data_IF_449643792885
#
_entry.id   IF_449643792885
#
_cell.length_a   1.000
_cell.length_b   1.000
_cell.length_c   1.000
_cell.angle_alpha   90.00
_cell.angle_beta   90.00
_cell.angle_gamma   90.00
#
_symmetry.space_group_name_H-M   'P 1'
#
loop_
_entity.id
_entity.type
_entity.pdbx_description
1 polymer ?
#
# COMPACT_ATOMS: atom_id res chain seq x y z
N UNK A 1 1.20 11.60 -1.34
CA UNK A 1 0.03 10.28 -1.42
C UNK A 1 1.14 8.92 -1.65
N UNK A 2 0.66 7.88 -0.99
CA UNK A 2 1.90 6.28 -0.82
C UNK A 2 0.97 5.52 -0.41
N UNK A 3 1.22 4.55 -1.02
CA UNK A 3 1.27 3.01 -0.26
C UNK A 3 1.30 2.39 0.84
N UNK A 4 2.66 3.48 1.39
CA UNK A 4 3.06 3.15 2.88
C UNK A 4 2.68 3.73 3.45
N UNK A 5 3.30 2.97 5.15
CA UNK A 5 2.71 3.62 6.59
C UNK A 5 3.35 5.02 6.46
N UNK A 6 3.15 5.89 7.51
CA UNK A 6 3.36 6.83 7.42
C UNK A 6 5.23 6.51 7.81
N UNK A 7 5.77 5.74 8.69
CA UNK A 7 6.67 5.12 9.55
C UNK A 7 7.69 4.68 8.43
N UNK A 8 7.64 4.44 7.01
CA UNK A 8 7.76 3.83 5.58
C UNK A 8 8.15 5.23 4.64
N UNK A 9 7.24 6.22 4.58
CA UNK A 9 7.21 7.53 3.90
C UNK A 9 8.12 8.74 4.14
N UNK A 10 7.49 9.09 5.64
CA UNK A 10 8.56 10.05 6.02
C UNK A 10 9.83 10.12 6.28
N UNK A 11 10.81 8.65 6.50
CA UNK A 11 12.17 9.13 6.55
C UNK A 11 12.37 9.25 5.06
N UNK A 12 12.09 8.50 3.71
CA UNK A 12 12.43 8.93 2.67
C UNK A 12 12.50 10.48 2.23
N UNK A 13 10.93 11.08 2.55
CA UNK A 13 10.71 12.12 2.23
C UNK A 13 11.49 13.25 2.77
N UNK A 14 11.38 13.41 4.20
CA UNK A 14 11.94 13.94 4.78
C UNK A 14 13.65 14.03 4.87
N UNK A 15 14.33 13.16 4.06
CA UNK A 15 15.60 12.72 3.77
C UNK A 15 16.19 13.26 2.29
N UNK A 16 14.73 13.84 2.00
CA UNK A 16 14.97 14.71 0.67
C UNK A 16 14.81 16.12 0.86
N UNK A 17 14.47 16.38 2.49
CA UNK A 17 14.27 17.98 2.86
C UNK A 17 13.23 18.22 2.78
N UNK A 18 12.03 17.48 2.25
CA UNK A 18 11.08 18.40 1.81
C UNK A 18 10.01 17.78 3.07
N UNK A 19 9.30 19.09 3.17
CA UNK A 19 8.31 19.21 4.65
C UNK A 19 6.97 19.04 3.86
N UNK A 20 5.91 18.44 4.07
CA UNK A 20 4.58 17.99 3.62
C UNK A 20 3.96 17.00 4.23
N UNK A 21 2.85 16.91 4.00
CA UNK A 21 1.54 16.58 5.10
C UNK A 21 1.40 15.12 3.91
N UNK A 22 1.20 14.26 4.70
CA UNK A 22 1.02 12.41 4.12
C UNK A 22 -0.34 11.61 3.86
N UNK A 23 -0.80 11.36 2.74
CA UNK A 23 -2.09 10.59 2.31
C UNK A 23 -1.12 9.02 2.47
N UNK A 24 -1.38 8.61 3.56
CA UNK A 24 -0.31 7.03 3.79
C UNK A 24 -1.90 5.76 3.60
N UNK A 25 -0.94 4.69 3.44
CA UNK A 25 -1.78 3.08 3.41
C UNK A 25 -2.87 3.57 2.04
N UNK A 26 -2.58 3.64 1.28
CA UNK A 26 -3.29 3.93 -0.26
C UNK A 26 -4.81 4.71 0.47
N UNK A 27 -4.36 5.63 0.84
CA UNK A 27 -5.68 6.73 0.97
C UNK A 27 -6.52 6.79 2.46
N UNK A 28 -5.80 5.22 3.09
CA UNK A 28 -6.73 4.94 4.58
C UNK A 28 -6.29 6.05 5.42
N UNK A 29 -5.50 6.36 5.96
CA UNK A 29 -4.88 7.84 6.38
C UNK A 29 -4.11 8.68 6.10
N UNK A 30 -4.46 10.25 6.29
CA UNK A 30 -3.89 11.32 5.96
C UNK A 30 -3.38 11.66 7.74
N UNK A 31 -1.99 12.17 7.38
CA UNK A 31 -1.07 12.49 9.00
C UNK A 31 -0.27 14.25 8.00
N UNK A 32 -0.82 14.54 9.61
CA UNK A 32 0.46 15.88 9.02
C UNK A 32 1.92 15.86 8.91
N UNK A 33 2.67 16.47 8.87
CA UNK A 33 4.57 16.15 8.56
C UNK A 33 5.12 15.81 10.08
N UNK A 34 4.62 16.06 10.70
CA UNK A 34 5.08 15.15 12.60
C UNK A 34 4.13 14.13 13.14
N UNK A 35 3.27 13.53 11.96
CA UNK A 35 2.86 12.07 11.87
C UNK A 35 1.16 11.86 12.47
N UNK A 36 1.02 13.10 13.04
CA UNK A 36 -0.11 13.03 13.71
C UNK A 36 -1.98 12.74 12.87
N UNK A 37 -2.67 11.91 13.00
CA UNK A 37 -3.33 11.44 11.80
C UNK A 37 -4.60 12.35 12.02
N UNK A 38 -5.02 12.85 11.26
CA UNK A 38 -5.61 14.04 10.85
C UNK A 38 -7.67 13.17 10.95
N UNK A 39 -7.23 12.37 9.73
CA UNK A 39 -8.46 11.22 9.23
C UNK A 39 -7.66 9.93 8.71
N UNK A 40 -8.93 9.10 9.22
CA UNK A 40 -8.27 7.56 9.15
C UNK A 40 -9.52 6.70 8.66
N UNK A 41 -9.23 6.26 7.78
CA UNK A 41 -10.61 5.24 7.38
C UNK A 41 -10.08 3.59 7.56
N UNK A 42 -10.38 3.05 8.51
CA UNK A 42 -10.26 1.72 8.83
C UNK A 42 -11.03 0.64 8.09
N UNK A 43 -10.68 -0.83 7.86
CA UNK A 43 -11.27 -1.77 7.42
C UNK A 43 -12.68 -2.04 8.27
N UNK A 44 -13.88 -2.15 8.00
CA UNK A 44 -14.83 -2.39 8.80
C UNK A 44 -14.73 -3.63 9.11
N UNK A 45 -15.57 -4.59 10.41
CA UNK A 45 -15.53 -6.36 10.43
C UNK A 45 -16.08 -6.94 9.11
N UNK A 46 -16.92 -6.36 8.50
CA UNK A 46 -17.44 -6.87 7.32
C UNK A 46 -16.24 -6.83 6.24
N UNK A 47 -15.63 -5.98 6.08
CA UNK A 47 -14.61 -6.17 5.07
C UNK A 47 -13.32 -7.10 5.45
N UNK A 48 -13.49 -7.23 6.66
CA UNK A 48 -12.21 -8.03 7.51
C UNK A 48 -12.68 -9.90 7.45
N UNK A 49 -14.08 -10.03 7.47
CA UNK A 49 -14.71 -11.16 7.33
C UNK A 49 -14.33 -11.59 6.07
N UNK A 50 -14.59 -10.38 4.77
CA UNK A 50 -15.00 -11.04 3.34
C UNK A 50 -13.46 -11.38 2.90
N UNK A 51 -12.47 -10.27 3.31
CA UNK A 51 -11.26 -10.88 3.29
C UNK A 51 -10.55 -11.95 3.65
N UNK A 52 -10.18 -12.35 4.86
CA UNK A 52 -9.86 -13.21 6.02
C UNK A 52 -10.48 -14.48 5.02
N UNK A 53 -11.70 -14.69 4.76
CA UNK A 53 -12.20 -15.97 3.77
C UNK A 53 -11.86 -15.87 2.64
N UNK A 54 -11.67 -15.02 1.82
CA UNK A 54 -11.43 -15.18 -0.04
C UNK A 54 -10.14 -15.43 0.43
N UNK A 55 -9.04 -14.77 1.03
CA UNK A 55 -7.55 -14.59 0.57
C UNK A 55 -7.80 -16.23 1.60
N UNK A 56 -7.76 -16.77 2.44
CA UNK A 56 -7.52 -18.18 3.15
C UNK A 56 -8.04 -18.98 2.23
N UNK A 57 -9.55 -19.07 1.93
CA UNK A 57 -9.75 -20.00 0.59
C UNK A 57 -8.37 -20.43 -0.46
N UNK A 58 -8.20 -19.06 -0.82
CA UNK A 58 -7.30 -18.87 -2.02
C UNK A 58 -5.91 -19.58 -1.33
N UNK A 59 -5.34 -19.81 -0.30
CA UNK A 59 -4.06 -20.30 0.44
C UNK A 59 -3.27 -18.75 0.47
N UNK A 60 -3.68 -17.84 0.65
CA UNK A 60 -2.60 -16.48 0.02
C UNK A 60 -2.91 -15.86 1.90
N UNK A 61 -1.11 -15.76 2.01
CA UNK A 61 -1.05 -15.10 3.55
C UNK A 61 -0.90 -13.37 3.45
N UNK A 62 -1.24 -12.98 4.63
CA UNK A 62 -1.15 -11.35 4.70
C UNK A 62 -0.12 -10.97 5.30
N UNK A 63 0.25 -9.45 4.70
CA UNK A 63 0.52 -8.41 5.60
C UNK A 63 -0.42 -7.44 6.27
N UNK A 64 -0.52 -7.44 7.51
CA UNK A 64 -1.80 -6.91 7.80
C UNK A 64 -1.55 -5.41 8.48
N UNK A 65 -1.80 -4.42 7.95
CA UNK A 65 -1.23 -2.82 8.16
C UNK A 65 -2.01 -2.23 9.27
N UNK A 66 -1.55 -1.57 11.03
CA UNK A 66 -2.48 -1.36 11.58
C UNK A 66 -1.82 0.09 12.41
N UNK A 67 -3.02 0.03 13.23
CA UNK A 67 -2.56 1.25 13.88
C UNK A 67 -0.86 1.15 14.86
N UNK A 68 -0.66 -0.62 14.94
CA UNK A 68 0.34 -1.02 16.45
C UNK A 68 1.31 -1.34 15.64
N UNK A 69 1.46 -1.64 14.11
CA UNK A 69 2.36 -1.79 13.24
C UNK A 69 2.25 -2.74 12.49
N UNK A 70 2.86 -4.00 11.87
CA UNK A 70 2.15 -4.54 9.98
C UNK A 70 2.48 -6.14 11.28
N UNK A 71 1.65 -6.57 11.57
CA UNK A 71 1.12 -8.37 11.38
C UNK A 71 1.22 -8.70 9.85
N UNK A 72 1.80 -10.57 10.34
CA UNK A 72 2.28 -11.07 8.86
C UNK A 72 1.81 -12.62 9.17
N UNK A 73 0.75 -12.94 8.89
CA UNK A 73 0.33 -14.43 8.47
C UNK A 73 1.37 -15.68 7.86
N UNK A 74 2.96 -14.69 7.13
CA UNK A 74 3.71 -15.84 6.55
C UNK A 74 4.12 -16.27 7.43
N UNK A 75 4.59 -17.85 7.14
CA UNK A 75 5.68 -18.38 8.00
C UNK A 75 7.19 -17.86 7.84
N UNK A 76 7.30 -17.12 8.84
CA UNK A 76 8.55 -16.54 9.56
C UNK A 76 10.00 -16.79 8.24
N UNK A 77 10.42 -17.85 8.43
CA UNK A 77 11.33 -18.29 7.13
C UNK A 77 10.94 -17.98 5.99
N UNK A 78 9.84 -18.23 5.49
CA UNK A 78 8.68 -17.75 3.89
C UNK A 78 9.48 -16.21 3.83
N UNK A 79 8.88 -15.37 4.71
CA UNK A 79 8.63 -14.10 4.67
C UNK A 79 10.08 -13.67 4.79
N UNK A 80 11.11 -13.98 5.86
CA UNK A 80 12.28 -13.43 5.20
C UNK A 80 13.19 -13.97 3.98
N UNK A 81 13.33 -14.88 3.59
CA UNK A 81 13.61 -14.62 2.48
C UNK A 81 12.98 -14.44 1.23
N UNK A 82 11.52 -13.51 1.19
CA UNK A 82 10.79 -12.83 0.65
C UNK A 82 11.64 -11.50 0.38
N UNK A 83 11.89 -11.42 1.97
CA UNK A 83 12.87 -9.86 2.07
C UNK A 83 14.03 -9.87 1.81
N UNK A 84 15.17 -11.03 1.72
CA UNK A 84 16.44 -11.18 1.61
C UNK A 84 16.18 -11.02 -0.28
N UNK A 85 15.25 -11.63 -1.09
CA UNK A 85 15.01 -11.22 -2.56
C UNK A 85 14.85 -9.74 -2.82
N UNK A 86 13.90 -9.20 -2.05
CA UNK A 86 13.63 -8.09 -2.23
C UNK A 86 14.62 -7.00 -2.12
N UNK A 87 15.79 -7.21 -1.31
CA UNK A 87 16.91 -6.89 -0.67
C UNK A 87 18.01 -6.60 -1.27
N UNK A 88 18.14 -7.85 -2.26
CA UNK A 88 19.59 -8.49 -2.66
C UNK A 88 19.86 -7.35 -3.76
N UNK A 89 21.14 -7.64 -2.75
CA UNK A 89 22.37 -6.35 -3.61
C UNK A 89 23.77 -7.24 -4.63
N UNK A 90 23.12 -8.39 -4.87
CA UNK A 90 23.82 -9.37 -5.81
C UNK A 90 24.84 -10.77 -4.67
N UNK A 91 24.81 -9.93 -3.26
CA UNK A 91 25.70 -11.12 -2.44
C UNK A 91 24.71 -12.59 -2.62
N UNK A 92 23.42 -12.56 -2.60
CA UNK A 92 22.94 -13.92 -2.70
C UNK A 92 23.29 -15.10 -3.30
N UNK A 93 23.61 -14.37 -4.92
CA UNK A 93 24.03 -15.17 -6.06
C UNK A 93 26.27 -15.76 -5.34
N UNK A 94 26.60 -14.93 -4.73
CA UNK A 94 27.91 -15.50 -4.01
C UNK A 94 27.61 -16.51 -3.19
N UNK A 95 26.97 -16.69 -3.00
CA UNK A 95 26.62 -17.84 -1.72
C UNK A 95 26.12 -17.54 -0.43
N UNK A 96 26.56 -16.11 0.19
CA UNK A 96 26.30 -15.48 1.30
C UNK A 96 25.72 -13.78 1.30
N UNK A 97 24.94 -13.44 1.75
CA UNK A 97 24.63 -12.24 1.73
C UNK A 97 25.49 -11.04 2.71
N UNK A 98 25.96 -10.30 2.24
CA UNK A 98 26.55 -9.24 2.60
C UNK A 98 25.97 -8.62 4.02
N UNK A 99 26.48 -7.76 5.19
CA UNK A 99 26.83 -7.69 5.90
C UNK A 99 25.51 -6.12 5.79
N UNK A 100 26.02 -5.23 4.85
CA UNK A 100 24.93 -4.77 4.86
C UNK A 100 23.41 -4.82 4.04
N UNK A 101 23.37 -6.53 3.47
CA UNK A 101 21.90 -7.14 3.07
C UNK A 101 21.10 -7.91 4.94
N UNK A 102 22.22 -8.04 5.37
CA UNK A 102 21.85 -8.63 6.43
C UNK A 102 21.02 -7.49 7.44
N UNK A 103 21.66 -6.35 7.64
CA UNK A 103 21.38 -4.98 7.98
C UNK A 103 20.17 -4.24 7.56
N UNK A 104 19.72 -4.51 6.28
CA UNK A 104 18.51 -3.98 5.53
C UNK A 104 17.00 -4.87 6.14
N UNK A 105 17.33 -5.90 5.57
CA UNK A 105 16.73 -7.41 6.03
C UNK A 105 15.87 -7.56 7.61
N UNK A 106 17.03 -7.31 8.90
CA UNK A 106 16.73 -7.36 10.01
C UNK A 106 16.10 -6.35 10.31
N UNK A 107 16.49 -4.88 9.56
CA UNK A 107 15.52 -3.68 9.98
C UNK A 107 13.80 -3.94 9.73
N UNK A 108 14.32 -4.17 8.37
CA UNK A 108 13.10 -4.45 7.86
C UNK A 108 12.19 -5.49 8.32
N UNK A 109 12.65 -6.70 8.84
CA UNK A 109 11.63 -7.76 9.86
C UNK A 109 11.60 -7.39 10.60
N UNK A 110 12.07 -6.55 11.67
CA UNK A 110 11.83 -5.92 12.89
C UNK A 110 10.15 -5.48 13.05
N UNK A 111 9.67 -5.51 11.75
CA UNK A 111 8.70 -3.96 11.35
C UNK A 111 7.59 -5.14 11.98
N UNK A 112 7.30 -6.42 11.93
CA UNK A 112 6.92 -7.52 11.69
C UNK A 112 6.44 -8.30 13.02
N UNK A 113 4.96 -8.31 13.06
CA UNK A 113 4.57 -9.11 14.06
C UNK A 113 3.98 -10.44 13.44
N UNK A 114 4.54 -11.77 13.58
CA UNK A 114 4.62 -13.08 12.98
C UNK A 114 3.18 -13.70 14.03
N UNK A 115 1.91 -13.62 13.35
CA UNK A 115 0.83 -14.51 13.76
C UNK A 115 0.28 -15.68 12.97
N UNK A 116 -0.50 -16.26 13.22
CA UNK A 116 -1.20 -17.66 12.60
C UNK A 116 -2.49 -17.57 11.68
N UNK A 117 -2.72 -16.22 11.92
CA UNK A 117 -4.02 -15.69 11.03
C UNK A 117 -4.54 -14.16 11.48
N UNK A 118 -5.56 -14.07 10.67
CA UNK A 118 -6.22 -12.76 11.32
C UNK A 118 -7.07 -12.44 12.42
N UNK A 119 -7.51 -13.45 12.80
CA UNK A 119 -8.10 -13.55 13.93
C UNK A 119 -6.97 -13.22 15.50
N UNK A 120 -5.70 -13.46 15.11
CA UNK A 120 -4.67 -13.51 16.03
C UNK A 120 -4.13 -11.68 16.31
N UNK A 121 -5.09 -11.23 15.37
CA UNK A 121 -4.58 -9.83 15.80
C UNK A 121 -4.59 -9.27 17.03
N UNK A 122 -4.49 -8.66 18.03
CA UNK A 122 -5.19 -8.08 19.24
C UNK A 122 -6.61 -7.57 19.08
N UNK A 123 -7.30 -7.89 20.02
CA UNK A 123 -9.04 -7.12 19.93
C UNK A 123 -8.49 -5.78 19.87
N UNK A 124 -9.49 -4.85 19.22
CA UNK A 124 -9.36 -3.48 19.49
C UNK A 124 -7.93 -2.62 18.34
N UNK A 125 -7.81 -3.60 17.79
CA UNK A 125 -6.25 -2.85 16.75
C UNK A 125 -7.14 -2.69 15.64
N UNK A 126 -6.78 -1.36 15.30
CA UNK A 126 -7.65 -0.66 14.43
C UNK A 126 -6.54 -1.11 12.96
N UNK A 127 -7.22 -2.06 11.99
CA UNK A 127 -6.66 -2.94 10.53
C UNK A 127 -6.94 -1.08 9.35
N UNK A 128 -6.02 -0.81 8.77
CA UNK A 128 -6.41 0.07 7.66
C UNK A 128 -6.08 -0.68 6.51
N UNK A 129 -4.97 -1.37 6.23
CA UNK A 129 -4.75 -2.26 4.68
C UNK A 129 -4.58 -3.44 5.41
N UNK A 130 -4.72 -4.51 4.43
CA UNK A 130 -4.42 -5.83 4.36
C UNK A 130 -3.54 -5.49 2.83
N UNK A 131 -2.53 -6.48 2.83
CA UNK A 131 -1.49 -7.22 0.95
C UNK A 131 -1.45 -8.08 1.74
N UNK A 132 -0.70 -8.50 0.47
CA UNK A 132 0.06 -9.30 -0.29
C UNK A 132 1.14 -9.82 -1.66
N UNK A 133 1.96 -10.18 -1.46
CA UNK A 133 3.05 -10.30 -2.53
C UNK A 133 3.26 -11.13 -2.87
N UNK A 134 4.37 -11.17 -4.05
CA UNK A 134 4.98 -12.68 -4.93
C UNK A 134 3.86 -13.71 -5.03
N UNK A 135 2.38 -13.07 -5.32
CA UNK A 135 1.31 -13.68 -5.85
C UNK A 135 1.22 -14.30 -7.12
N UNK A 136 1.39 -14.83 -7.54
CA UNK A 136 1.13 -15.45 -9.68
C UNK A 136 0.05 -14.84 -9.77
N UNK A 137 0.73 -14.04 -11.29
CA UNK A 137 -0.32 -12.81 -11.79
C UNK A 137 -1.46 -13.19 -12.04
N UNK A 138 -2.02 -14.99 -12.51
CA UNK A 138 -3.07 -15.21 -12.89
C UNK A 138 -4.13 -15.28 -11.18
N UNK A 139 -3.64 -15.53 -10.17
CA UNK A 139 -3.91 -15.73 -9.42
C UNK A 139 -4.70 -13.62 -8.37
N UNK A 140 -3.68 -13.20 -9.02
CA UNK A 140 -4.32 -11.83 -8.07
C UNK A 140 -5.02 -11.36 -9.22
N UNK A 141 -5.32 -11.31 -10.80
CA UNK A 141 -6.87 -11.73 -11.30
C UNK A 141 -7.70 -12.07 -10.66
N UNK A 142 -7.71 -13.09 -10.90
CA UNK A 142 -8.61 -14.38 -9.95
C UNK A 142 -9.25 -13.38 -8.25
N UNK A 143 -8.51 -13.24 -7.56
CA UNK A 143 -8.94 -12.05 -6.34
C UNK A 143 -9.58 -11.19 -6.81
N UNK A 144 -8.75 -10.26 -7.67
CA UNK A 144 -9.67 -9.06 -8.37
C UNK A 144 -10.80 -9.27 -8.48
N UNK A 145 -11.44 -10.58 -9.25
CA UNK A 145 -12.12 -10.46 -9.66
C UNK A 145 -13.48 -11.52 -8.86
N UNK A 146 -12.91 -11.81 -7.66
CA UNK A 146 -13.53 -12.18 -6.61
C UNK A 146 -14.10 -11.41 -5.81
N UNK A 147 -13.07 -10.63 -5.26
CA UNK A 147 -13.60 -9.14 -4.65
C UNK A 147 -14.27 -8.15 -4.94
N UNK A 148 -14.49 -8.31 -6.79
CA UNK A 148 -15.55 -7.18 -6.94
C UNK A 148 -16.78 -7.51 -6.90
N UNK A 149 -17.34 -8.45 -6.05
CA UNK A 149 -18.67 -8.82 -5.37
C UNK A 149 -18.74 -8.26 -3.86
N UNK A 150 -17.65 -7.75 -3.67
CA UNK A 150 -17.87 -6.94 -2.38
C UNK A 150 -17.34 -5.61 -2.48
N UNK A 151 -18.88 -4.67 -2.99
CA UNK A 151 -18.12 -3.44 -2.96
C UNK A 151 -17.95 -2.38 -2.03
N UNK A 152 -17.71 -2.85 -0.32
CA UNK A 152 -16.71 -2.20 0.64
C UNK A 152 -15.87 -2.00 0.19
N UNK A 153 -15.08 -3.11 -0.71
CA UNK A 153 -13.58 -2.95 -0.69
C UNK A 153 -12.86 -2.70 -1.70
N UNK A 154 -12.20 -1.63 -1.57
CA UNK A 154 -10.86 -1.45 -2.60
C UNK A 154 -10.14 -2.34 -3.24
N UNK A 155 -10.11 -2.76 -4.23
CA UNK A 155 -8.96 -3.41 -4.41
C UNK A 155 -8.01 -2.87 -5.35
N UNK A 156 -6.35 -2.67 -5.27
CA UNK A 156 -5.47 -2.01 -6.12
C UNK A 156 -3.86 -3.17 -5.64
N UNK A 157 -2.92 -2.40 -7.09
CA UNK A 157 -2.04 -3.69 -7.09
C UNK A 157 -0.94 -2.55 -7.31
N UNK A 158 0.39 -2.58 -7.11
CA UNK A 158 1.61 -1.84 -7.33
C UNK A 158 2.73 -2.58 -8.50
N UNK A 159 2.76 -3.95 -8.08
CA UNK A 159 2.91 -4.91 -8.89
C UNK A 159 1.90 -5.96 -9.72
N UNK A 160 2.00 -6.59 -10.83
CA UNK A 160 0.99 -7.72 -11.49
C UNK A 160 1.00 -8.91 -10.05
N UNK A 161 2.13 -8.92 -9.34
CA UNK A 161 2.31 -9.94 -8.48
C UNK A 161 1.91 -9.85 -7.23
N UNK A 162 1.00 -8.65 -6.69
CA UNK A 162 0.40 -8.30 -5.66
C UNK A 162 -0.99 -7.96 -5.45
N UNK A 163 -1.42 -8.10 -4.37
CA UNK A 163 -2.96 -7.38 -4.21
C UNK A 163 -2.85 -6.04 -2.85
N UNK A 164 -3.41 -5.52 -2.91
CA UNK A 164 -3.76 -4.21 -1.93
C UNK A 164 -5.13 -3.93 -1.42
N UNK A 165 -5.80 -4.64 -0.13
CA UNK A 165 -6.96 -4.81 0.24
C UNK A 165 -7.21 -2.86 1.32
N UNK A 166 -8.26 -2.61 0.70
CA UNK A 166 -8.63 -0.99 1.51
C UNK A 166 -9.83 -1.10 1.83
N UNK A 167 -10.62 0.07 2.74
CA UNK A 167 -11.68 0.18 2.54
C UNK A 167 -12.31 0.87 0.86
N UNK A 168 -13.37 0.70 0.37
CA UNK A 168 -13.35 1.36 -0.35
C UNK A 168 -13.74 3.12 -0.63
N UNK A 169 -13.83 3.51 0.62
CA UNK A 169 -13.57 5.23 0.96
C UNK A 169 -11.91 5.43 1.48
N UNK A 170 -11.40 4.69 1.65
CA UNK A 170 -9.53 4.87 1.45
C UNK A 170 -9.40 4.52 0.50
N UNK A 171 -8.94 5.31 -0.38
CA UNK A 171 -8.26 5.59 -1.68
C UNK A 171 -7.53 6.77 -1.80
N UNK A 172 -6.64 6.82 -2.53
CA UNK A 172 -5.78 7.82 -2.71
C UNK A 172 -6.23 9.39 -3.36
N UNK A 173 -6.89 9.14 -4.02
CA UNK A 173 -8.01 10.37 -4.93
C UNK A 173 -8.84 10.87 -3.85
N UNK A 174 -9.29 9.78 -3.62
CA UNK A 174 -11.06 10.38 -2.46
C UNK A 174 -9.97 11.10 -1.09
N UNK A 175 -9.16 11.02 -0.49
CA UNK A 175 -8.20 11.47 0.20
C UNK A 175 -7.49 12.35 0.23
N UNK A 176 -7.09 12.21 -1.33
CA UNK A 176 -6.41 13.65 -1.76
C UNK A 176 -7.63 15.19 -2.02
N UNK A 177 -8.73 14.64 -2.67
CA UNK A 177 -9.76 15.17 -2.52
C UNK A 177 -10.18 15.89 -1.05
N UNK A 178 -10.32 15.34 -0.10
CA UNK A 178 -10.81 15.60 1.40
C UNK A 178 -10.30 16.43 1.76
N UNK A 179 -8.85 16.13 1.84
CA UNK A 179 -7.27 17.53 1.77
C UNK A 179 -7.67 18.48 1.63
N UNK A 180 -7.53 18.69 -0.11
CA UNK A 180 -7.91 19.80 -0.67
C UNK A 180 -8.86 20.52 -0.35
N UNK A 181 -9.95 19.96 -0.20
CA UNK A 181 -11.33 20.59 -0.16
C UNK A 181 -11.00 21.20 2.06
N UNK A 182 -10.64 20.91 2.53
CA UNK A 182 -10.55 21.21 3.75
C UNK A 182 -9.16 22.10 4.11
N UNK A 183 -8.69 22.35 3.12
CA UNK A 183 -7.62 23.29 2.99
C UNK A 183 -7.96 24.01 1.80
N UNK A 184 -9.04 24.81 0.89
CA UNK A 184 -10.11 25.79 0.06
C UNK A 184 -8.76 25.18 -1.24
N UNK A 185 -8.01 24.34 -1.74
CA UNK A 185 -7.29 24.11 -2.95
C UNK A 185 -8.35 23.71 -3.40
N UNK A 186 -8.28 24.78 -5.30
CA UNK A 186 -9.05 24.40 -5.92
C UNK A 186 -8.34 23.09 -6.47
N UNK A 187 -9.60 22.57 -7.10
CA UNK A 187 -8.99 20.95 -8.54
C UNK A 187 -8.23 21.07 -9.22
N UNK A 188 -8.48 22.18 -9.93
CA UNK A 188 -7.33 22.75 -11.00
C UNK A 188 -6.01 23.28 -10.39
N UNK A 189 -5.53 23.47 -9.28
CA UNK A 189 -4.45 24.04 -8.29
C UNK A 189 -3.40 22.46 -7.95
N UNK A 190 -4.76 21.49 -8.47
CA UNK A 190 -3.85 20.03 -8.17
C UNK A 190 -3.06 19.38 -9.09
N UNK A 191 -1.73 18.80 -8.83
CA UNK A 191 -0.36 17.94 -9.86
C UNK A 191 -0.65 16.70 -9.13
N UNK A 192 -1.04 15.60 -10.10
CA UNK A 192 -0.77 14.28 -9.32
C UNK A 192 0.23 13.87 -10.09
N UNK A 193 1.05 13.17 -9.62
CA UNK A 193 1.85 12.08 -10.37
C UNK A 193 1.95 10.49 -9.61
N UNK A 194 1.94 9.04 -10.74
CA UNK A 194 1.59 8.15 -10.33
C UNK A 194 2.42 7.40 -11.91
N UNK A 195 2.64 5.92 -11.00
CA UNK A 195 2.71 4.73 -12.07
C UNK A 195 2.35 3.17 -11.94
N UNK A 196 1.29 3.47 -10.75
CA UNK A 196 0.95 2.29 -11.17
C UNK A 196 -0.94 2.17 -10.73
N UNK A 197 -1.24 0.98 -10.55
CA UNK A 197 -3.22 0.98 -10.26
C UNK A 197 -3.45 1.69 -9.23
N UNK A 198 -2.66 1.27 -8.05
CA UNK A 198 -3.01 2.04 -6.96
C UNK A 198 -3.31 3.47 -6.58
N UNK A 199 -2.40 4.27 -7.92
CA UNK A 199 -2.57 5.99 -8.30
C UNK A 199 -4.08 5.55 -8.81
N UNK A 200 -4.38 5.46 -9.57
CA UNK A 200 -5.53 5.96 -10.75
C UNK A 200 -6.91 6.36 -10.06
N UNK A 201 -6.78 6.33 -8.97
CA UNK A 201 -7.90 7.11 -8.62
C UNK A 201 -8.09 8.60 -8.08
N UNK A 202 -6.09 8.91 -8.10
CA UNK A 202 -6.17 10.66 -8.49
C UNK A 202 -6.34 10.85 -10.22
N UNK A 203 -6.13 9.93 -10.56
CA UNK A 203 -6.17 10.60 -11.85
C UNK A 203 -7.43 10.67 -12.39
N UNK A 204 -8.34 12.10 -11.96
CA UNK A 204 -9.72 12.69 -12.22
C UNK A 204 -9.47 13.67 -13.37
N UNK A 205 -10.60 14.11 -13.89
CA UNK A 205 -10.34 15.47 -15.57
C UNK A 205 -10.53 16.59 -14.42
N UNK A 206 -10.90 16.45 -13.04
CA UNK A 206 -10.89 17.86 -12.41
C UNK A 206 -9.53 18.31 -11.71
N UNK A 207 -8.85 17.10 -11.87
CA UNK A 207 -7.50 18.08 -11.43
C UNK A 207 -6.74 18.51 -12.59
N UNK A 208 -5.92 20.09 -12.30
CA UNK A 208 -5.38 20.60 -13.15
C UNK A 208 -4.20 19.61 -13.67
N UNK A 209 -2.98 18.77 -13.42
CA UNK A 209 -2.37 18.07 -13.81
C UNK A 209 -2.70 16.33 -13.32
N UNK A 210 -2.28 15.94 -14.41
CA UNK A 210 -2.75 14.39 -14.31
C UNK A 210 -1.38 13.66 -15.05
N UNK A 211 -0.38 13.13 -14.17
CA UNK A 211 1.13 12.75 -14.93
C UNK A 211 1.34 11.84 -14.73
N UNK A 212 1.53 10.62 -15.69
CA UNK A 212 2.01 9.67 -15.76
C UNK A 212 3.48 9.01 -15.72
N UNK A 213 4.43 8.62 -14.66
CA UNK A 213 5.69 8.42 -14.97
C UNK A 213 5.85 7.59 -16.42
N UNK A 214 7.10 7.79 -16.60
CA UNK A 214 7.41 7.07 -18.27
C UNK A 214 7.26 5.49 -18.22
N UNK A 215 7.85 5.06 -16.61
CA UNK A 215 7.13 3.78 -16.65
C UNK A 215 6.30 3.39 -15.87
N UNK A 216 4.88 4.20 -15.96
CA UNK A 216 3.56 3.92 -15.70
C UNK A 216 3.43 2.69 -16.00
N UNK A 217 2.02 2.15 -15.55
CA UNK A 217 0.78 1.05 -16.23
C UNK A 217 -0.14 1.66 -17.62
N UNK A 218 -0.27 1.26 -18.27
CA UNK A 218 -0.86 1.79 -19.53
C UNK A 218 -2.22 2.10 -18.73
N UNK A 219 -2.79 1.63 -17.55
CA UNK A 219 -3.97 1.84 -17.42
C UNK A 219 -3.86 3.43 -16.69
N UNK A 220 -3.06 3.96 -16.23
CA UNK A 220 -2.44 5.28 -15.85
C UNK A 220 -2.37 6.02 -17.13
N UNK A 221 -1.76 5.69 -18.18
CA UNK A 221 -0.99 6.20 -19.52
C UNK A 221 -2.63 6.60 -20.14
N UNK A 222 -3.14 5.80 -20.24
CA UNK A 222 -4.40 5.88 -20.71
C UNK A 222 -5.59 6.99 -20.73
N UNK A 223 -5.36 7.45 -18.99
CA UNK A 223 -6.06 8.45 -18.33
C UNK A 223 -4.99 9.90 -18.34
N UNK A 224 -4.24 9.89 -18.10
CA UNK A 224 -3.15 10.80 -17.88
C UNK A 224 -3.37 11.92 -18.67
N UNK A 225 -3.22 13.34 -18.60
CA UNK A 225 -3.10 14.44 -18.91
C UNK A 225 -1.63 14.72 -19.65
N UNK A 226 -0.82 14.02 -19.02
CA UNK A 226 0.77 14.35 -19.74
C UNK A 226 1.56 13.09 -19.05
N UNK A 227 2.78 12.76 -20.03
CA UNK A 227 3.44 11.31 -19.26
C UNK A 227 5.25 11.91 -19.14
N UNK A 228 5.42 11.65 -18.04
CA UNK A 228 7.27 12.23 -17.96
C UNK A 228 8.26 11.14 -19.26
N UNK A 229 9.42 11.78 -19.66
CA UNK A 229 10.03 10.99 -20.23
C UNK A 229 10.50 10.02 -19.54
#
# INVERSE_FOLDING_TARGET
>A
CSGRAYSGAHPIVSGAGIHCSYICLSGAMICTEDGKACTSIPLTPGNLADIDRILTDAGIFMDIMTSNGVYCTFPREERLQRIYRFFDDGSLAAGQPSAALEQAVSRFASAFTFVGSLADVPSGTVIYKIGSTEIPAETVIRLKERFSACPDIATASTFPTDIELTNVRAQKGLALKAFARERSILPGEIMVLGDSDNDLSMFTPEFGWTVAMGNAQDCLKAVAKYETK
#
